data_IF_930633307387
#
_entry.id   IF_930633307387
#
_cell.length_a   1.000
_cell.length_b   1.000
_cell.length_c   1.000
_cell.angle_alpha   90.00
_cell.angle_beta   90.00
_cell.angle_gamma   90.00
#
_symmetry.space_group_name_H-M   'P 1'
#
loop_
_entity.id
_entity.type
_entity.pdbx_description
1 polymer ?
#
# COMPACT_ATOMS: atom_id res chain seq x y z
N UNK A 1 -23.36 44.25 3.26
CA UNK A 1 -23.15 44.20 1.90
C UNK A 1 -22.01 44.81 1.24
N UNK A 2 -20.35 44.79 1.48
CA UNK A 2 -19.14 45.59 0.86
C UNK A 2 -19.70 45.72 -0.37
N UNK A 3 -19.54 46.49 -0.71
CA UNK A 3 -20.30 47.46 -2.21
C UNK A 3 -18.55 47.23 -2.33
N UNK A 4 -17.76 46.88 -3.16
CA UNK A 4 -16.69 46.82 -3.95
C UNK A 4 -16.49 47.80 -4.78
N UNK A 5 -15.96 49.11 -4.42
CA UNK A 5 -15.27 50.29 -5.40
C UNK A 5 -14.35 49.14 -6.16
N UNK A 6 -15.40 49.54 -8.03
CA UNK A 6 -14.79 49.26 -9.15
C UNK A 6 -13.42 50.41 -8.94
N UNK A 7 -12.19 50.25 -8.84
CA UNK A 7 -10.79 51.66 -9.90
C UNK A 7 -11.26 51.37 -11.08
N UNK A 8 -11.92 52.47 -11.58
CA UNK A 8 -11.77 52.60 -12.94
C UNK A 8 -10.89 53.79 -13.64
N UNK A 9 -9.64 53.12 -13.96
CA UNK A 9 -8.74 53.35 -14.49
C UNK A 9 -8.94 53.05 -16.21
N UNK A 10 -8.23 54.52 -16.62
CA UNK A 10 -8.44 54.66 -18.35
C UNK A 10 -7.48 53.56 -19.13
N UNK A 11 -8.50 53.43 -20.33
CA UNK A 11 -7.98 52.44 -21.55
C UNK A 11 -6.45 52.78 -21.65
N UNK A 12 -6.09 54.29 -22.16
CA UNK A 12 -4.88 54.76 -22.24
C UNK A 12 -3.53 54.28 -20.98
N UNK A 13 -3.97 54.45 -19.95
CA UNK A 13 -3.47 54.23 -18.92
C UNK A 13 -2.82 52.60 -18.50
N UNK A 14 -3.78 52.02 -18.43
CA UNK A 14 -3.54 50.54 -18.70
C UNK A 14 -2.98 49.81 -19.77
N UNK A 15 -2.85 50.56 -20.54
CA UNK A 15 -1.52 50.38 -22.07
C UNK A 15 -0.36 51.20 -21.57
N UNK A 16 -0.35 51.83 -20.94
CA UNK A 16 1.33 52.63 -20.85
C UNK A 16 1.50 51.56 -19.29
N UNK A 17 0.52 50.92 -18.54
CA UNK A 17 0.79 50.27 -17.65
C UNK A 17 1.33 48.81 -17.63
N UNK A 18 0.73 48.14 -18.74
CA UNK A 18 1.17 46.87 -19.31
C UNK A 18 3.00 47.36 -19.96
N UNK A 19 3.07 48.34 -20.75
CA UNK A 19 4.40 48.58 -21.47
C UNK A 19 5.11 48.51 -20.12
N UNK A 20 4.93 49.16 -19.53
CA UNK A 20 5.47 49.28 -17.97
C UNK A 20 5.87 48.11 -17.27
N UNK A 21 5.27 47.55 -17.24
CA UNK A 21 5.17 45.63 -16.82
C UNK A 21 5.79 44.87 -17.55
N UNK A 22 6.24 45.23 -18.57
CA UNK A 22 7.04 44.47 -19.96
C UNK A 22 8.79 45.02 -19.75
N UNK A 23 8.94 46.28 -19.29
CA UNK A 23 10.09 46.87 -18.82
C UNK A 23 10.34 46.34 -17.54
N UNK A 24 9.94 45.80 -16.96
CA UNK A 24 9.88 45.27 -15.06
C UNK A 24 10.03 46.86 -14.23
N UNK A 25 9.38 47.73 -14.89
CA UNK A 25 9.03 49.35 -13.56
C UNK A 25 7.72 49.37 -12.68
N UNK A 26 6.94 48.07 -12.62
CA UNK A 26 6.24 48.67 -12.30
C UNK A 26 6.09 48.17 -10.75
N UNK A 27 5.27 48.72 -9.61
CA UNK A 27 4.92 48.53 -8.45
C UNK A 27 4.00 46.94 -8.15
N UNK A 28 4.30 46.79 -6.91
CA UNK A 28 2.85 45.32 -6.48
C UNK A 28 1.68 46.21 -6.63
N UNK A 29 1.59 47.32 -6.15
CA UNK A 29 0.39 48.07 -6.11
C UNK A 29 -0.44 47.98 -7.78
N UNK A 30 0.01 48.63 -8.54
CA UNK A 30 0.47 48.90 -9.99
C UNK A 30 -0.14 47.27 -10.64
N UNK A 31 0.38 46.28 -10.13
CA UNK A 31 0.41 44.89 -10.59
C UNK A 31 -0.91 44.92 -10.56
N UNK A 32 -1.19 44.70 -8.86
CA UNK A 32 -2.90 44.57 -8.71
C UNK A 32 -3.76 45.42 -9.09
N UNK A 33 -3.71 46.75 -9.70
CA UNK A 33 -4.74 46.84 -10.01
C UNK A 33 -4.66 46.70 -12.15
N UNK A 34 -3.71 46.34 -11.97
CA UNK A 34 -3.70 45.53 -13.33
C UNK A 34 -4.30 44.08 -13.41
N UNK A 35 -3.93 43.24 -12.42
CA UNK A 35 -4.44 41.86 -12.15
C UNK A 35 -5.95 42.38 -12.32
N UNK A 36 -6.69 43.08 -11.24
CA UNK A 36 -7.92 43.69 -11.15
C UNK A 36 -8.71 44.06 -12.69
N UNK A 37 -8.02 44.81 -13.18
CA UNK A 37 -8.75 44.87 -14.80
C UNK A 37 -9.09 43.81 -15.49
N UNK A 38 -7.74 43.19 -15.83
CA UNK A 38 -7.34 42.34 -16.69
C UNK A 38 -8.55 40.85 -16.44
N UNK A 39 -8.57 40.84 -14.86
CA UNK A 39 -9.80 39.68 -14.79
C UNK A 39 -10.93 39.38 -14.79
N UNK A 40 -10.97 41.04 -15.08
CA UNK A 40 -12.94 41.63 -15.40
C UNK A 40 -13.06 40.61 -16.73
N UNK A 41 -14.56 40.15 -16.96
CA UNK A 41 -15.23 39.83 -18.16
C UNK A 41 -15.08 40.68 -19.52
N UNK A 42 -15.10 41.66 -19.57
CA UNK A 42 -15.54 42.81 -20.74
C UNK A 42 -13.60 43.24 -21.00
N UNK A 43 -12.50 42.36 -21.01
CA UNK A 43 -11.45 43.24 -21.57
C UNK A 43 -11.18 43.39 -23.26
N UNK A 44 -10.91 44.56 -23.35
CA UNK A 44 -10.97 44.57 -24.92
C UNK A 44 -10.05 43.49 -25.55
N UNK A 45 -10.29 43.14 -26.71
CA UNK A 45 -9.86 42.42 -27.74
C UNK A 45 -8.16 42.44 -27.64
N UNK A 46 -7.57 43.53 -27.30
CA UNK A 46 -6.08 43.96 -27.38
C UNK A 46 -5.49 43.63 -26.47
N UNK A 47 -5.80 43.18 -25.20
CA UNK A 47 -5.34 42.47 -23.86
C UNK A 47 -5.77 41.23 -23.82
N UNK A 48 -6.47 40.30 -24.81
CA UNK A 48 -6.64 38.86 -24.34
C UNK A 48 -5.19 38.38 -24.10
N UNK A 49 -4.13 38.57 -24.96
CA UNK A 49 -3.25 38.00 -24.43
C UNK A 49 -2.72 38.15 -23.23
N UNK A 50 -2.84 39.41 -22.68
CA UNK A 50 -2.34 39.57 -21.07
C UNK A 50 -2.98 38.93 -19.96
N UNK A 51 -4.36 38.75 -20.22
CA UNK A 51 -5.58 38.33 -19.13
C UNK A 51 -4.74 37.20 -19.42
N UNK A 52 -5.17 35.73 -20.26
CA UNK A 52 -4.32 34.90 -20.36
C UNK A 52 -3.05 34.67 -19.21
N UNK A 53 -2.00 35.72 -19.05
CA UNK A 53 -0.82 35.91 -18.67
C UNK A 53 -1.46 35.82 -17.08
N UNK A 54 -2.13 36.59 -16.70
CA UNK A 54 -2.73 37.38 -15.17
C UNK A 54 -3.93 35.99 -15.05
N UNK A 55 -4.22 35.74 -15.78
CA UNK A 55 -5.48 34.62 -16.05
C UNK A 55 -4.90 33.23 -15.07
N UNK A 56 -3.79 33.37 -15.17
CA UNK A 56 -2.95 31.94 -14.65
C UNK A 56 -3.46 31.37 -13.27
N UNK A 57 -2.75 32.89 -12.45
CA UNK A 57 -2.70 32.84 -11.14
C UNK A 57 -4.04 32.46 -9.98
N UNK A 58 -5.41 32.59 -11.33
CA UNK A 58 -6.34 32.91 -10.57
C UNK A 58 -6.83 31.49 -10.42
N UNK A 59 -6.96 30.23 -10.72
CA UNK A 59 -6.86 28.82 -10.74
C UNK A 59 -6.50 28.43 -9.83
N UNK A 60 -5.17 28.98 -8.97
CA UNK A 60 -4.26 28.11 -7.78
C UNK A 60 -4.32 28.66 -6.90
N UNK A 61 -5.52 29.59 -6.70
CA UNK A 61 -6.68 30.23 -5.69
C UNK A 61 -8.01 28.70 -4.87
N UNK A 62 -7.92 27.83 -5.57
CA UNK A 62 -8.60 26.78 -5.61
C UNK A 62 -7.84 26.06 -3.72
N UNK A 63 -7.96 27.16 -2.82
CA UNK A 63 -7.37 26.66 -1.78
C UNK A 63 -7.44 24.81 -0.75
N UNK A 64 -6.35 24.16 -1.58
CA UNK A 64 -6.42 22.75 -1.29
C UNK A 64 -6.79 22.26 0.28
N UNK A 65 -7.78 22.33 0.80
CA UNK A 65 -8.29 22.45 2.47
C UNK A 65 -7.39 20.86 2.65
N UNK A 66 -6.56 21.01 3.22
CA UNK A 66 -5.69 20.61 3.88
C UNK A 66 -6.44 20.27 4.89
N UNK A 67 -7.09 19.01 4.94
CA UNK A 67 -7.74 18.36 5.54
C UNK A 67 -7.29 17.88 7.07
N UNK A 68 -7.30 18.26 8.13
CA UNK A 68 -6.38 17.50 9.42
C UNK A 68 -7.17 16.83 9.90
N UNK A 69 -6.44 15.99 9.76
CA UNK A 69 -6.59 14.19 10.50
C UNK A 69 -6.53 14.30 12.17
N UNK A 70 -7.33 14.04 12.26
CA UNK A 70 -7.21 14.27 14.34
C UNK A 70 -6.15 13.18 14.55
N UNK A 71 -5.48 13.69 15.76
CA UNK A 71 -4.39 12.63 16.12
C UNK A 71 -4.86 11.27 16.73
N UNK A 72 -5.50 11.35 17.37
CA UNK A 72 -6.45 9.56 17.77
C UNK A 72 -6.54 9.21 16.46
N UNK A 73 -7.35 9.30 15.26
CA UNK A 73 -7.32 8.44 14.47
C UNK A 73 -5.85 7.74 14.01
N UNK A 74 -4.66 8.41 14.04
CA UNK A 74 -3.48 8.27 13.60
C UNK A 74 -2.93 7.13 14.33
N UNK A 75 -3.26 7.44 15.55
CA UNK A 75 -2.83 6.36 16.92
C UNK A 75 -4.05 5.21 16.98
N UNK A 76 -4.82 5.21 16.20
CA UNK A 76 -6.20 3.71 15.84
C UNK A 76 -5.73 2.91 14.94
N UNK A 77 -5.24 3.74 13.55
CA UNK A 77 -4.62 3.55 12.32
C UNK A 77 -3.45 2.27 12.87
N UNK A 78 -3.02 2.71 13.72
CA UNK A 78 -1.06 1.81 13.74
C UNK A 78 -1.44 0.90 14.87
N UNK A 79 -2.51 1.10 15.68
CA UNK A 79 -2.83 0.10 17.20
C UNK A 79 -3.80 -1.31 16.01
N UNK A 80 -4.36 -1.15 14.94
CA UNK A 80 -5.26 -2.04 14.01
C UNK A 80 -4.05 -2.99 13.49
N UNK A 81 -3.53 -2.36 12.81
CA UNK A 81 -2.27 -2.90 11.66
C UNK A 81 -1.57 -3.98 13.18
N UNK A 82 -1.10 -3.56 14.00
CA UNK A 82 -0.21 -4.52 14.62
C UNK A 82 -1.62 -5.93 15.26
N UNK A 83 -2.33 -5.61 15.74
CA UNK A 83 -3.70 -6.47 15.84
C UNK A 83 -3.64 -7.29 14.56
N UNK A 84 -3.85 -6.84 13.12
CA UNK A 84 -3.79 -7.67 12.05
C UNK A 84 -2.82 -8.83 12.43
N UNK A 85 -1.77 -7.87 12.37
CA UNK A 85 -0.66 -8.78 12.06
C UNK A 85 -0.21 -10.12 13.20
N UNK A 86 -0.62 -9.78 14.50
CA UNK A 86 -0.56 -10.74 15.66
C UNK A 86 -1.87 -11.76 15.27
N UNK A 87 -3.00 -11.05 14.96
CA UNK A 87 -4.05 -12.30 14.52
C UNK A 87 -4.04 -13.40 14.01
N UNK A 88 -3.51 -12.66 12.58
CA UNK A 88 -2.87 -13.60 11.18
C UNK A 88 -1.89 -14.70 11.75
N UNK A 89 -0.67 -14.16 12.67
CA UNK A 89 0.53 -14.68 13.02
C UNK A 89 0.09 -16.20 14.24
N UNK A 90 -0.88 -15.67 14.96
CA UNK A 90 -1.88 -17.06 15.85
C UNK A 90 -2.19 -17.70 15.39
N UNK A 91 -2.99 -17.42 13.99
CA UNK A 91 -4.09 -18.27 13.36
C UNK A 91 -2.76 -19.47 12.21
N UNK A 92 -1.62 -18.70 11.42
CA UNK A 92 -1.02 -19.47 11.40
C UNK A 92 0.08 -20.10 11.85
N UNK A 93 0.14 -20.17 13.02
CA UNK A 93 1.11 -21.30 13.99
C UNK A 93 -0.26 -22.11 14.56
N UNK A 94 -1.58 -21.81 14.75
CA UNK A 94 -2.65 -23.15 14.55
C UNK A 94 -2.98 -23.75 13.36
N UNK A 95 -2.19 -23.96 12.73
CA UNK A 95 -2.71 -24.75 11.54
C UNK A 95 -2.08 -26.38 12.11
N UNK A 96 -3.38 -27.10 12.28
CA UNK A 96 -2.77 -28.29 12.40
C UNK A 96 -2.30 -28.66 10.84
N UNK A 97 -0.80 -28.68 10.63
CA UNK A 97 0.05 -29.31 9.58
C UNK A 97 0.14 -30.99 9.44
N UNK A 98 0.03 -31.06 8.40
CA UNK A 98 0.17 -32.84 7.78
C UNK A 98 -0.56 -33.90 8.29
N UNK A 99 -1.56 -34.26 7.44
CA UNK A 99 -2.30 -35.91 7.36
C UNK A 99 -1.61 -36.91 6.83
N UNK A 100 -0.90 -37.68 7.70
CA UNK A 100 -0.87 -38.95 6.89
C UNK A 100 -1.92 -39.86 6.71
N UNK A 101 -1.47 -40.22 5.62
CA UNK A 101 -3.10 -41.52 4.98
C UNK A 101 -2.13 -42.03 4.27
N UNK A 102 -3.09 -43.83 4.04
CA UNK A 102 -2.95 -44.51 3.82
C UNK A 102 -4.56 -45.01 3.59
N UNK A 103 -3.97 -46.31 2.06
CA UNK A 103 -5.25 -46.93 1.63
C UNK A 103 -5.28 -48.35 2.21
N UNK A 104 -5.89 -48.83 2.52
CA UNK A 104 -6.73 -50.50 3.31
C UNK A 104 -8.15 -50.64 2.69
N UNK A 105 -7.64 -51.46 1.65
CA UNK A 105 -9.32 -52.81 0.99
C UNK A 105 -10.06 -51.11 0.15
N UNK A 106 -9.01 -50.40 -0.48
CA UNK A 106 -9.77 -49.48 -1.18
C UNK A 106 -10.78 -47.98 -0.37
N UNK A 107 -10.07 -48.39 0.96
CA UNK A 107 -10.79 -46.90 1.55
C UNK A 107 -9.12 -46.51 2.48
N UNK A 108 -10.05 -44.60 2.43
CA UNK A 108 -8.68 -44.10 3.01
C UNK A 108 -8.90 -43.98 4.51
N UNK A 109 -7.47 -44.55 5.07
CA UNK A 109 -7.52 -44.24 6.04
C UNK A 109 -6.55 -43.14 6.65
N UNK A 110 -6.76 -42.19 7.76
CA UNK A 110 -6.26 -40.90 8.36
C UNK A 110 -5.63 -40.53 9.62
N UNK A 111 -5.89 -41.96 10.31
CA UNK A 111 -5.33 -41.81 11.76
C UNK A 111 -3.89 -42.57 12.02
N UNK A 112 -3.10 -41.48 12.42
CA UNK A 112 -1.37 -41.63 12.07
C UNK A 112 -1.39 -42.79 13.20
N UNK A 113 -2.06 -43.28 14.37
CA UNK A 113 -1.75 -44.00 14.97
C UNK A 113 -2.18 -45.69 14.54
N UNK A 114 -3.33 -45.77 13.38
CA UNK A 114 -3.92 -46.76 13.24
C UNK A 114 -2.70 -47.17 11.41
N UNK A 115 -2.33 -46.08 11.03
CA UNK A 115 -1.20 -46.15 9.87
C UNK A 115 0.04 -46.90 10.08
N UNK A 116 0.20 -46.46 11.10
CA UNK A 116 1.79 -47.06 11.80
C UNK A 116 1.51 -48.33 12.28
N UNK A 117 0.29 -48.58 13.09
CA UNK A 117 0.39 -49.97 13.79
C UNK A 117 -0.04 -50.95 12.93
N UNK A 118 -0.40 -50.28 11.46
CA UNK A 118 -0.95 -51.35 10.31
C UNK A 118 0.77 -51.70 9.93
N UNK A 119 1.35 -50.23 9.39
CA UNK A 119 2.61 -50.75 8.76
C UNK A 119 3.71 -51.63 9.30
N UNK A 120 4.01 -51.64 10.79
CA UNK A 120 4.18 -52.64 11.51
C UNK A 120 3.91 -53.99 12.01
N UNK A 121 2.76 -53.59 12.04
CA UNK A 121 2.23 -55.23 12.35
C UNK A 121 2.16 -56.27 10.22
N UNK A 122 2.35 -55.67 9.90
CA UNK A 122 2.49 -55.94 8.31
C UNK A 122 3.69 -56.49 8.12
N UNK A 123 5.07 -55.72 8.38
CA UNK A 123 6.24 -55.65 7.91
C UNK A 123 6.98 -57.22 8.96
N UNK A 124 6.74 -56.98 10.38
CA UNK A 124 7.09 -57.86 11.18
C UNK A 124 6.88 -59.44 10.43
N UNK A 125 5.09 -59.60 10.20
CA UNK A 125 4.76 -60.72 9.76
C UNK A 125 5.45 -61.34 8.82
N UNK A 126 6.13 -60.16 7.92
CA UNK A 126 6.51 -60.59 6.42
C UNK A 126 8.33 -61.48 6.70
N UNK A 127 9.05 -60.87 7.61
CA UNK A 127 10.10 -61.43 7.79
C UNK A 127 11.11 -60.81 9.06
N UNK A 128 11.06 -61.61 10.02
CA UNK A 128 11.80 -61.22 11.39
C UNK A 128 13.58 -60.75 11.08
N UNK A 129 13.51 -60.26 10.52
CA UNK A 129 15.09 -60.19 10.57
C UNK A 129 15.38 -58.63 9.83
N UNK A 130 14.11 -58.02 9.62
CA UNK A 130 14.69 -56.22 9.32
C UNK A 130 14.73 -55.09 9.94
N UNK A 131 15.23 -55.42 11.00
CA UNK A 131 15.94 -54.24 12.33
C UNK A 131 16.01 -52.98 11.50
N UNK A 132 16.72 -53.03 10.22
CA UNK A 132 16.54 -51.77 9.50
C UNK A 132 15.60 -50.74 9.36
N UNK A 133 14.43 -51.71 8.64
CA UNK A 133 13.14 -51.00 8.11
C UNK A 133 12.19 -50.77 9.66
N UNK A 134 12.44 -51.22 10.91
CA UNK A 134 11.71 -50.83 12.27
C UNK A 134 12.82 -49.66 12.56
N UNK A 135 13.91 -49.46 12.63
CA UNK A 135 14.80 -48.62 12.97
C UNK A 135 14.23 -47.34 11.91
N UNK A 136 14.38 -47.60 10.62
CA UNK A 136 13.43 -46.38 9.22
C UNK A 136 12.21 -46.23 10.15
N UNK A 137 11.27 -46.50 10.26
CA UNK A 137 10.15 -46.45 11.00
C UNK A 137 10.04 -45.19 12.12
N UNK A 138 10.88 -45.96 13.34
CA UNK A 138 11.06 -44.92 14.39
C UNK A 138 11.94 -43.87 13.85
N UNK A 139 12.34 -44.00 12.68
CA UNK A 139 13.34 -42.36 12.93
C UNK A 139 12.18 -41.35 11.91
N UNK A 140 11.01 -42.45 11.31
CA UNK A 140 10.34 -41.53 10.94
C UNK A 140 9.32 -40.92 11.71
N UNK A 141 9.17 -41.79 13.25
CA UNK A 141 8.27 -41.20 13.82
C UNK A 141 8.50 -40.27 14.65
N UNK A 142 9.95 -39.98 14.94
CA UNK A 142 11.04 -38.91 15.82
C UNK A 142 10.63 -37.60 14.71
N UNK A 143 10.45 -37.49 13.46
CA UNK A 143 10.79 -36.74 12.45
C UNK A 143 12.47 -36.58 12.12
N UNK A 144 13.37 -37.22 12.65
CA UNK A 144 14.77 -37.10 12.27
C UNK A 144 14.71 -37.25 11.30
N UNK A 145 14.64 -38.40 9.98
CA UNK A 145 14.52 -37.94 8.69
C UNK A 145 14.27 -36.79 8.19
N UNK A 146 13.24 -36.13 8.01
CA UNK A 146 12.73 -34.95 7.84
C UNK A 146 13.49 -33.47 8.31
N UNK A 147 14.28 -33.88 9.38
CA UNK A 147 14.47 -32.73 9.94
C UNK A 147 16.58 -33.53 8.95
N UNK A 148 16.79 -33.92 9.51
CA UNK A 148 18.20 -34.38 8.42
C UNK A 148 17.78 -33.89 6.87
N UNK A 149 16.93 -34.50 6.19
CA UNK A 149 16.75 -34.08 5.09
C UNK A 149 16.62 -32.15 4.88
N UNK A 150 15.90 -31.79 5.71
CA UNK A 150 15.86 -30.13 5.22
C UNK A 150 17.17 -29.52 5.75
N UNK A 151 17.94 -30.26 6.49
CA UNK A 151 19.52 -29.29 7.39
C UNK A 151 19.89 -29.45 5.66
N UNK A 152 19.88 -30.46 4.60
CA UNK A 152 20.93 -30.81 3.56
C UNK A 152 20.16 -29.36 2.55
N UNK A 153 18.91 -29.07 2.37
CA UNK A 153 18.74 -27.57 1.64
C UNK A 153 18.81 -26.10 2.39
N UNK A 154 19.08 -26.60 3.76
CA UNK A 154 19.28 -25.08 4.54
C UNK A 154 21.03 -24.55 4.64
N UNK A 155 21.38 -25.67 3.93
CA UNK A 155 23.29 -25.21 3.10
C UNK A 155 23.46 -24.61 1.97
N UNK A 156 22.23 -24.33 1.23
CA UNK A 156 22.04 -24.00 -0.39
C UNK A 156 21.91 -22.54 -0.16
N UNK A 157 22.74 -21.74 -0.58
CA UNK A 157 22.24 -20.25 -0.77
C UNK A 157 22.18 -20.38 -2.16
N UNK A 158 21.43 -19.62 -2.24
CA UNK A 158 20.49 -19.45 -3.86
C UNK A 158 20.98 -17.79 -4.04
#
# INVERSE_FOLDING_TARGET
MKILKRNIISLQEVEKLIERYYEGETSVAEENLLREYLSGKNVPAQFETEKAIFGYFESEKERQTVRLVPRALKWVASAAAIAVVVFISVWLLNQPVETSYAYVDGKKITDKNEIITLAQTTIGNLVPELDEVEKGLENIQSGQVIENQLDVFAGVDF
#
